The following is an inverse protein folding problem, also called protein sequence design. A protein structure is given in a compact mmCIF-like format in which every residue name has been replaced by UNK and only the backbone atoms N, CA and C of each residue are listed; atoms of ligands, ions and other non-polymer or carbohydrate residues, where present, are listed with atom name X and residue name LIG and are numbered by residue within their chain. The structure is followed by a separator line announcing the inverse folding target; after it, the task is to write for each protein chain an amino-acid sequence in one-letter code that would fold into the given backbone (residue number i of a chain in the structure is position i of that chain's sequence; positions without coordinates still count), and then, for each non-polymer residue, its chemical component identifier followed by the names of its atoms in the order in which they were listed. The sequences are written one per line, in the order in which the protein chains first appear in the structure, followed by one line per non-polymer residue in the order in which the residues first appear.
data_IF_984769921661
#
_entry.id   IF_984769921661
#
_cell.length_a   1.000
_cell.length_b   1.000
_cell.length_c   1.000
_cell.angle_alpha   90.00
_cell.angle_beta   90.00
_cell.angle_gamma   90.00
#
_symmetry.space_group_name_H-M   'P 1'
#
loop_
_entity.id
_entity.type
_entity.pdbx_description
1 polymer ?
#
# COMPACT_ATOMS: atom_id res chain seq x y z
N UNK A 1 26.45 6.49 19.10
CA UNK A 1 25.89 5.26 18.67
C UNK A 1 26.89 4.55 17.76
N UNK A 2 27.77 3.40 17.41
CA UNK A 2 28.21 3.23 16.55
C UNK A 2 27.28 2.02 15.25
N UNK A 3 26.54 2.31 14.32
CA UNK A 3 25.90 1.17 13.77
C UNK A 3 26.93 0.81 12.86
N UNK A 4 27.35 -0.46 13.20
CA UNK A 4 27.91 -1.21 12.51
C UNK A 4 27.64 -2.20 11.47
N UNK A 5 26.05 -2.43 11.34
CA UNK A 5 25.56 -3.68 10.96
C UNK A 5 24.22 -2.74 10.08
N UNK A 6 23.81 -3.37 8.77
CA UNK A 6 22.74 -2.65 7.70
C UNK A 6 21.53 -3.97 8.23
N UNK A 7 20.44 -3.89 8.27
CA UNK A 7 19.45 -4.69 8.64
C UNK A 7 18.95 -4.88 6.67
N UNK A 8 19.44 -6.19 5.92
CA UNK A 8 19.02 -6.37 4.58
C UNK A 8 17.66 -6.31 4.50
N UNK A 9 16.82 -6.51 5.39
CA UNK A 9 15.29 -6.28 5.23
C UNK A 9 14.81 -5.50 6.91
N UNK A 10 13.63 -4.35 5.63
CA UNK A 10 12.90 -3.94 6.65
C UNK A 10 11.55 -3.49 5.90
N UNK A 11 10.31 -3.16 6.30
CA UNK A 11 9.09 -2.60 5.63
C UNK A 11 8.40 -1.75 6.84
N UNK A 12 7.59 -0.78 5.58
CA UNK A 12 6.79 0.65 5.52
C UNK A 12 5.47 -0.43 6.24
N UNK A 13 4.46 -0.07 7.15
CA UNK A 13 3.24 -0.45 6.83
C UNK A 13 2.45 0.10 5.78
N UNK A 14 1.19 -0.02 5.14
CA UNK A 14 0.50 0.33 4.28
C UNK A 14 -0.22 1.22 5.11
N UNK A 15 -0.61 1.43 6.01
CA UNK A 15 -1.34 2.68 6.64
C UNK A 15 -0.50 3.95 6.81
N UNK A 16 0.79 4.02 7.02
CA UNK A 16 1.93 5.09 6.92
C UNK A 16 2.20 5.80 5.18
N UNK A 17 1.38 5.02 4.24
CA UNK A 17 1.43 5.43 2.50
C UNK A 17 0.12 6.27 2.26
N UNK A 18 0.32 7.27 1.56
CA UNK A 18 -0.56 8.04 0.55
C UNK A 18 -1.75 7.14 0.25
N UNK A 19 -2.65 7.28 0.64
CA UNK A 19 -3.62 6.51 0.19
C UNK A 19 -4.26 6.00 -1.58
N UNK A 20 -3.52 7.15 -2.54
CA UNK A 20 -3.42 7.02 -3.53
C UNK A 20 -1.85 6.72 -4.24
N UNK A 21 -1.08 6.27 -3.53
CA UNK A 21 0.25 5.98 -4.08
C UNK A 21 0.29 5.01 -5.16
N UNK A 22 -0.37 4.03 -5.12
CA UNK A 22 -0.36 3.23 -6.72
C UNK A 22 -1.04 3.77 -7.95
N UNK A 23 -2.20 4.30 -7.50
CA UNK A 23 -2.87 4.28 -8.49
C UNK A 23 -2.60 6.02 -9.29
N UNK A 24 -1.70 6.82 -8.04
CA UNK A 24 -0.96 7.90 -9.29
C UNK A 24 -0.41 7.88 -10.10
N UNK A 25 0.87 6.68 -9.23
CA UNK A 25 2.25 6.74 -10.43
C UNK A 25 2.37 5.24 -11.09
N UNK A 26 0.68 4.73 -11.05
CA UNK A 26 0.76 3.43 -12.07
C UNK A 26 0.51 4.06 -13.70
N UNK A 27 1.19 3.65 -14.85
CA UNK A 27 1.00 3.87 -16.07
C UNK A 27 -0.86 3.56 -16.31
N UNK A 28 -1.69 4.59 -17.30
CA UNK A 28 -2.94 4.24 -17.21
C UNK A 28 -3.06 2.88 -17.87
N UNK A 29 -2.33 1.83 -18.19
CA UNK A 29 -2.91 0.76 -18.65
C UNK A 29 -2.60 0.16 -17.31
N UNK A 30 -1.90 0.34 -16.46
CA UNK A 30 -2.10 -0.73 -15.49
C UNK A 30 -2.82 -0.14 -13.84
N UNK A 31 -3.29 1.20 -14.43
CA UNK A 31 -4.31 1.76 -13.03
C UNK A 31 -5.02 0.56 -11.95
N UNK A 32 -5.95 0.30 -13.25
CA UNK A 32 -6.94 -0.55 -12.98
C UNK A 32 -6.45 -2.17 -12.13
N UNK A 33 -5.54 -2.04 -12.24
CA UNK A 33 -4.56 -3.51 -11.75
C UNK A 33 -4.05 -3.18 -10.35
N UNK A 34 -4.43 -1.70 -9.72
CA UNK A 34 -3.26 -1.55 -8.55
C UNK A 34 -3.97 -1.73 -7.43
N UNK A 35 -3.56 -2.41 -5.92
CA UNK A 35 -3.99 -1.45 -4.87
C UNK A 35 -4.96 -0.18 -4.71
N UNK A 36 -5.45 -0.33 -4.25
CA UNK A 36 -6.49 1.50 -4.03
C UNK A 36 -7.46 1.39 -2.78
N UNK A 37 -7.51 2.57 -1.93
CA UNK A 37 -8.24 2.76 -1.32
C UNK A 37 -9.99 2.73 -1.40
N UNK A 38 -10.50 1.51 -0.72
CA UNK A 38 -12.00 1.95 -0.59
C UNK A 38 -12.67 2.58 0.59
N UNK A 39 -13.78 2.84 1.10
CA UNK A 39 -14.96 2.50 2.08
C UNK A 39 -15.13 1.26 2.41
N UNK A 40 -14.73 1.22 3.60
CA UNK A 40 -15.39 -0.20 4.04
C UNK A 40 -15.65 -0.40 5.55
N UNK A 41 -16.34 -1.24 6.12
CA UNK A 41 -17.25 -1.58 7.52
C UNK A 41 -17.23 -0.91 8.36
N UNK A 42 -15.48 -0.84 8.58
CA UNK A 42 -14.65 -0.55 9.90
C UNK A 42 -14.03 0.52 9.51
N UNK A 43 -14.41 1.58 8.34
CA UNK A 43 -13.62 2.59 7.73
C UNK A 43 -13.04 2.47 6.36
N UNK A 44 -12.01 3.08 5.91
CA UNK A 44 -11.17 3.23 4.72
C UNK A 44 -9.90 2.26 4.93
N UNK A 45 -9.87 1.03 3.74
CA UNK A 45 -9.11 -0.22 3.47
C UNK A 45 -8.09 -0.53 2.40
N UNK A 46 -7.14 -0.60 2.43
CA UNK A 46 -6.88 -0.94 1.05
C UNK A 46 -7.36 -1.85 0.37
N UNK A 47 -7.29 -2.47 -1.19
CA UNK A 47 -7.94 -3.46 -1.50
C UNK A 47 -7.68 -3.34 -2.95
N UNK A 48 -7.13 -5.16 -3.06
CA UNK A 48 -6.98 -5.65 -4.69
C UNK A 48 -8.15 -5.81 -5.30
N UNK A 49 -8.81 -5.64 -6.59
CA UNK A 49 -9.59 -5.82 -7.41
C UNK A 49 -9.49 -7.13 -7.55
N UNK A 50 -8.69 -8.44 -7.14
CA UNK A 50 -8.63 -10.03 -6.80
C UNK A 50 -9.06 -10.16 -5.51
N UNK A 51 -9.31 -9.33 -4.90
CA UNK A 51 -10.22 -9.56 -3.05
C UNK A 51 -9.38 -9.80 -2.46
N UNK A 52 -8.17 -9.22 -2.50
CA UNK A 52 -7.22 -9.29 -1.06
C UNK A 52 -7.52 -7.45 -0.78
N UNK A 53 -7.85 -7.73 0.97
CA UNK A 53 -7.58 -6.81 1.75
C UNK A 53 -6.30 -6.84 3.05
N UNK A 54 -5.59 -5.30 3.06
CA UNK A 54 -4.66 -5.04 3.76
C UNK A 54 -4.99 -4.18 4.64
N UNK A 55 -6.23 -3.79 5.43
CA UNK A 55 -6.61 -2.57 5.67
C UNK A 55 -6.08 -1.25 5.74
N UNK A 56 -6.73 -0.55 6.90
CA UNK A 56 -6.10 0.80 6.80
C UNK A 56 -6.29 1.30 8.01
#
# INVERSE_FOLDING_TARGET
MKYDVISADCHIDLIWLPPDLFTSNASAELKDRMPYVTDGPRGKEWVTKSGASFGL
#
